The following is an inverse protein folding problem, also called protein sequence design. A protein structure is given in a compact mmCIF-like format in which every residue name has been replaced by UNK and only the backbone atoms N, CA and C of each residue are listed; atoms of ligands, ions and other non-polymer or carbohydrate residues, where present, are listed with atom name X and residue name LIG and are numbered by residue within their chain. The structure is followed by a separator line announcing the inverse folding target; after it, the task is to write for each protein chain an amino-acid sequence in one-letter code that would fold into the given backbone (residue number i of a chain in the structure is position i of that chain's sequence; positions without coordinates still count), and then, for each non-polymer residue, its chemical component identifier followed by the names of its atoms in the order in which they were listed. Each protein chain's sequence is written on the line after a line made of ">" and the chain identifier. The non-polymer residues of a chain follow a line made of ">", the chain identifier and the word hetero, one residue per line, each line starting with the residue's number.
data_IF_880614184068
#
_entry.id   IF_880614184068
#
_cell.length_a   1.000
_cell.length_b   1.000
_cell.length_c   1.000
_cell.angle_alpha   90.00
_cell.angle_beta   90.00
_cell.angle_gamma   90.00
#
_symmetry.space_group_name_H-M   'P 1'
#
loop_
_entity.id
_entity.type
_entity.pdbx_description
1 polymer ?
#
# COMPACT_ATOMS: atom_id res chain seq x y z
N UNK A 1 -3.61 -28.97 9.62
CA UNK A 1 -2.82 -30.47 9.20
C UNK A 1 -1.61 -29.56 8.18
N UNK A 2 -0.69 -29.96 8.67
CA UNK A 2 0.31 -29.55 8.06
C UNK A 2 0.47 -30.70 6.69
N UNK A 3 0.81 -30.23 5.77
CA UNK A 3 1.47 -31.67 4.88
C UNK A 3 2.67 -31.96 5.09
N UNK A 4 2.67 -32.98 5.32
CA UNK A 4 4.02 -33.85 5.67
C UNK A 4 4.76 -34.60 4.00
N UNK A 5 4.65 -33.10 3.10
CA UNK A 5 5.52 -33.43 1.78
C UNK A 5 5.65 -32.48 1.49
N UNK A 6 7.08 -31.91 0.58
CA UNK A 6 7.29 -31.01 -0.13
C UNK A 6 6.22 -30.72 -1.20
N UNK A 7 5.94 -29.13 -1.65
CA UNK A 7 5.26 -28.61 -1.87
C UNK A 7 5.26 -29.20 -3.13
N UNK A 8 4.33 -29.47 -4.24
CA UNK A 8 4.15 -29.62 -5.61
C UNK A 8 4.93 -28.53 -6.17
N UNK A 9 5.33 -28.88 -7.54
CA UNK A 9 5.75 -27.44 -8.67
C UNK A 9 5.25 -26.77 -8.91
N UNK A 10 3.63 -27.12 -9.09
CA UNK A 10 2.77 -26.01 -9.15
C UNK A 10 2.44 -25.59 -8.25
N UNK A 11 2.51 -25.57 -6.87
CA UNK A 11 1.89 -24.65 -5.34
C UNK A 11 3.35 -23.61 -5.22
N UNK A 12 4.42 -24.30 -5.65
CA UNK A 12 5.78 -23.16 -5.57
C UNK A 12 5.26 -22.09 -6.72
N UNK A 13 5.90 -22.48 -8.03
CA UNK A 13 5.08 -21.56 -9.04
C UNK A 13 3.84 -20.77 -8.74
N UNK A 14 3.06 -21.21 -8.17
CA UNK A 14 1.83 -20.23 -7.90
C UNK A 14 1.91 -19.34 -6.32
N UNK A 15 2.84 -20.15 -6.01
CA UNK A 15 2.98 -19.07 -4.95
C UNK A 15 4.41 -18.00 -5.06
N UNK A 16 4.80 -18.36 -6.34
CA UNK A 16 6.08 -17.46 -6.70
C UNK A 16 5.34 -15.80 -7.54
N UNK A 17 4.65 -16.65 -8.50
CA UNK A 17 3.62 -15.95 -9.24
C UNK A 17 3.18 -14.65 -8.07
N UNK A 18 2.23 -15.06 -7.17
CA UNK A 18 1.33 -14.50 -6.09
C UNK A 18 2.14 -13.60 -5.47
N UNK A 19 3.13 -13.88 -5.12
CA UNK A 19 4.43 -12.49 -4.53
C UNK A 19 4.78 -11.48 -5.70
N UNK A 20 5.15 -12.24 -6.58
CA UNK A 20 5.66 -10.95 -7.83
C UNK A 20 4.29 -10.59 -8.44
N UNK A 21 3.57 -11.08 -8.35
CA UNK A 21 1.87 -10.20 -8.82
C UNK A 21 1.65 -8.62 -7.61
N UNK A 22 2.00 -9.53 -6.23
CA UNK A 22 1.76 -8.38 -5.19
C UNK A 22 2.71 -7.34 -5.06
N UNK A 23 4.60 -8.06 -5.11
CA UNK A 23 5.45 -6.68 -5.28
C UNK A 23 5.39 -6.14 -6.49
N UNK A 24 5.06 -6.54 -7.73
CA UNK A 24 4.47 -6.03 -8.93
C UNK A 24 3.55 -4.88 -8.28
N UNK A 25 2.71 -5.12 -8.33
CA UNK A 25 1.59 -4.42 -7.78
C UNK A 25 2.07 -2.78 -7.23
N UNK A 26 2.91 -3.28 -6.25
CA UNK A 26 3.71 -2.49 -4.79
C UNK A 26 4.31 -1.34 -6.05
N UNK A 27 4.90 -1.89 -6.55
CA UNK A 27 5.69 -0.71 -7.34
C UNK A 27 5.45 0.02 -8.21
N UNK A 28 4.21 -0.49 -9.14
CA UNK A 28 3.31 -0.18 -10.25
C UNK A 28 2.77 1.46 -9.36
N UNK A 29 1.94 1.08 -8.43
CA UNK A 29 0.94 1.85 -7.82
C UNK A 29 1.63 3.16 -6.65
N UNK A 30 2.72 2.35 -6.04
CA UNK A 30 3.20 3.19 -5.10
C UNK A 30 4.57 4.05 -6.41
N UNK A 31 5.32 3.74 -6.64
CA UNK A 31 6.39 4.50 -7.17
C UNK A 31 6.40 5.03 -8.89
N UNK A 32 5.75 4.52 -9.69
CA UNK A 32 5.25 4.47 -10.75
C UNK A 32 4.21 5.37 -11.17
N UNK A 33 3.03 4.47 -10.96
CA UNK A 33 1.44 5.00 -11.34
C UNK A 33 1.37 6.89 -10.46
N UNK A 34 1.87 7.04 -9.24
CA UNK A 34 1.78 7.97 -8.51
C UNK A 34 2.41 9.15 -9.03
N UNK A 35 3.64 8.57 -9.26
CA UNK A 35 4.27 9.71 -9.77
C UNK A 35 4.26 10.41 -10.85
N UNK A 36 3.67 9.48 -12.02
CA UNK A 36 3.44 10.09 -13.61
C UNK A 36 1.66 10.71 -13.19
N UNK A 37 0.44 10.28 -12.27
CA UNK A 37 -0.18 10.92 -12.52
C UNK A 37 -0.16 12.29 -11.30
N UNK A 38 0.69 11.86 -10.65
CA UNK A 38 0.65 13.48 -9.40
C UNK A 38 1.07 14.99 -10.66
N UNK A 39 1.91 14.95 -11.65
CA UNK A 39 2.58 15.38 -12.69
C UNK A 39 1.61 15.91 -13.83
N UNK A 40 1.01 14.90 -14.11
CA UNK A 40 0.14 15.07 -15.20
C UNK A 40 -0.92 15.64 -15.03
N UNK A 41 -1.98 15.23 -14.24
CA UNK A 41 -3.15 15.68 -13.84
C UNK A 41 -3.37 16.79 -12.68
N UNK A 42 -4.83 17.48 -12.95
CA UNK A 42 -4.79 18.06 -11.63
C UNK A 42 -4.93 17.59 -9.91
N UNK A 43 -4.75 18.38 -9.20
CA UNK A 43 -5.12 17.91 -7.71
C UNK A 43 -6.25 16.88 -7.50
N UNK A 44 -6.92 17.51 -8.11
CA UNK A 44 -8.27 16.59 -7.63
C UNK A 44 -8.78 15.80 -8.40
N UNK A 45 -8.19 15.53 -9.76
CA UNK A 45 -8.22 14.35 -10.61
C UNK A 45 -7.33 13.58 -9.77
N UNK A 46 -6.52 13.81 -9.33
CA UNK A 46 -5.45 12.52 -8.96
C UNK A 46 -5.84 12.04 -7.77
N UNK A 47 -6.71 12.84 -6.23
CA UNK A 47 -7.30 12.52 -5.34
C UNK A 47 -8.35 11.61 -5.55
N UNK A 48 -9.38 12.12 -6.80
CA UNK A 48 -10.27 11.07 -7.23
C UNK A 48 -9.74 9.54 -7.57
N UNK A 49 -8.98 9.81 -8.28
CA UNK A 49 -8.24 8.28 -8.60
C UNK A 49 -7.70 7.70 -7.68
N UNK A 50 -6.91 8.05 -6.74
CA UNK A 50 -6.62 7.47 -5.97
C UNK A 50 -7.79 6.96 -4.81
N UNK A 51 -8.58 7.72 -4.38
CA UNK A 51 -9.52 7.17 -3.74
C UNK A 51 -10.36 5.96 -4.26
N UNK A 52 -10.33 5.56 -5.48
CA UNK A 52 -11.13 4.17 -6.27
C UNK A 52 -9.45 3.32 -6.24
N UNK A 53 -8.56 3.80 -6.57
CA UNK A 53 -7.59 2.88 -6.62
C UNK A 53 -7.19 1.86 -5.45
N UNK A 54 -6.87 3.21 -4.56
CA UNK A 54 -6.04 2.52 -3.35
C UNK A 54 -7.21 1.56 -2.67
N UNK A 55 -8.40 1.57 -2.31
CA UNK A 55 -9.15 0.48 -1.83
C UNK A 55 -9.03 -0.86 -2.08
N UNK A 56 -8.90 -0.78 -3.34
CA UNK A 56 -8.83 -1.87 -4.86
C UNK A 56 -7.37 -2.47 -4.13
N UNK A 57 -6.42 -1.46 -4.54
CA UNK A 57 -4.94 -2.32 -4.36
C UNK A 57 -4.45 -2.53 -2.77
N UNK A 58 -4.90 -2.12 -1.81
CA UNK A 58 -4.53 -2.16 -0.52
C UNK A 58 -5.33 -4.01 -0.35
N UNK A 59 -6.79 -4.31 -0.53
CA UNK A 59 -7.34 -5.41 -0.32
C UNK A 59 -6.71 -6.29 -1.17
N UNK A 60 -6.02 -6.29 -2.09
CA UNK A 60 -5.44 -7.21 -3.13
C UNK A 60 -3.92 -7.61 -2.63
N UNK A 61 -3.63 -6.76 -1.98
CA UNK A 61 -1.91 -6.83 -0.97
C UNK A 61 -2.83 -7.44 0.57
N UNK A 62 -3.81 -7.26 0.80
CA UNK A 62 -4.16 -7.89 2.10
C UNK A 62 -4.45 -9.37 1.46
N UNK A 63 -5.53 -9.94 0.66
CA UNK A 63 -5.27 -11.03 0.29
C UNK A 63 -4.23 -11.48 -0.52
N UNK A 64 -3.01 -11.09 -1.25
CA UNK A 64 -1.67 -11.71 -1.54
C UNK A 64 -1.20 -12.34 -0.41
N UNK A 65 -0.92 -11.30 0.61
CA UNK A 65 0.02 -11.85 1.46
C UNK A 65 -0.59 -12.90 2.37
N UNK A 66 -2.54 -13.09 2.50
CA UNK A 66 -2.57 -14.14 3.48
C UNK A 66 -2.43 -14.98 2.64
N UNK A 67 -2.81 -15.37 1.15
CA UNK A 67 -2.62 -16.37 0.47
C UNK A 67 -1.22 -16.57 0.31
N UNK A 68 -0.29 -15.98 0.58
CA UNK A 68 1.25 -16.48 0.31
C UNK A 68 1.66 -16.73 1.77
N UNK A 69 1.21 -15.75 2.84
CA UNK A 69 0.88 -16.46 4.36
C UNK A 69 0.65 -17.89 4.83
N UNK A 70 -0.70 -18.04 4.31
CA UNK A 70 -1.40 -19.45 4.40
C UNK A 70 -0.22 -20.79 3.54
N UNK A 71 0.28 -20.28 2.54
CA UNK A 71 0.93 -21.52 1.49
C UNK A 71 2.54 -21.48 2.34
N UNK A 72 2.54 -20.79 2.82
CA UNK A 72 4.31 -20.33 3.88
C UNK A 72 4.15 -21.61 4.61
N UNK A 73 2.88 -21.33 6.00
CA UNK A 73 2.88 -21.70 6.58
C UNK A 73 1.84 -23.55 7.05
N UNK A 74 1.61 -23.82 5.89
CA UNK A 74 1.11 -25.33 5.39
C UNK A 74 2.61 -26.26 5.37
N UNK A 75 3.66 -25.46 4.85
CA UNK A 75 4.38 -26.19 4.00
C UNK A 75 6.07 -25.87 5.34
N UNK A 76 5.96 -24.83 6.03
CA UNK A 76 6.92 -24.76 7.50
C UNK A 76 5.99 -24.83 8.66
N UNK A 77 5.89 -25.75 9.25
CA UNK A 77 5.51 -26.56 10.46
C UNK A 77 6.40 -25.94 11.74
N UNK A 78 5.03 -24.71 12.76
CA UNK A 78 6.16 -23.79 13.61
C UNK A 78 7.08 -24.39 14.07
N UNK A 79 6.70 -25.85 14.99
CA UNK A 79 8.00 -26.67 15.57
C UNK A 79 9.28 -26.54 14.68
N UNK A 80 9.68 -26.50 13.44
CA UNK A 80 10.66 -26.96 12.46
C UNK A 80 11.23 -25.45 11.87
N UNK A 81 10.32 -24.63 12.79
CA UNK A 81 10.69 -22.91 12.00
C UNK A 81 12.11 -22.86 12.22
N UNK A 82 13.35 -22.67 11.37
CA UNK A 82 14.55 -21.97 11.93
C UNK A 82 14.64 -20.59 11.67
N UNK A 83 15.66 -19.72 11.88
CA UNK A 83 15.66 -18.33 12.26
C UNK A 83 14.76 -17.49 10.74
N UNK A 84 15.50 -18.25 9.22
CA UNK A 84 15.26 -18.08 8.80
C UNK A 84 13.35 -17.71 8.26
N UNK A 85 13.13 -18.77 8.21
CA UNK A 85 11.53 -19.15 8.21
C UNK A 85 10.76 -18.49 9.11
N UNK A 86 11.14 -18.27 10.30
CA UNK A 86 10.59 -17.22 11.50
C UNK A 86 10.61 -15.62 11.15
N UNK A 87 11.55 -15.33 10.43
CA UNK A 87 11.74 -14.12 9.68
C UNK A 87 11.16 -13.99 8.50
N UNK A 88 10.97 -14.70 7.49
CA UNK A 88 9.50 -14.82 6.32
C UNK A 88 8.25 -14.55 6.86
N UNK A 89 7.77 -15.88 7.78
CA UNK A 89 6.69 -15.71 8.66
C UNK A 89 6.54 -14.12 8.90
N UNK A 90 7.58 -13.86 9.92
CA UNK A 90 6.97 -12.43 10.81
C UNK A 90 6.89 -11.24 9.32
N UNK A 91 8.00 -11.28 8.41
CA UNK A 91 7.61 -10.48 7.50
C UNK A 91 5.73 -10.62 6.55
N UNK A 92 5.50 -11.74 6.46
CA UNK A 92 4.06 -11.92 6.06
C UNK A 92 2.56 -11.52 6.96
N UNK A 93 3.36 -11.63 7.94
CA UNK A 93 2.20 -10.96 8.94
C UNK A 93 2.40 -9.28 9.41
N UNK A 94 3.38 -9.06 9.06
CA UNK A 94 3.66 -7.37 9.04
C UNK A 94 2.84 -7.11 7.78
N UNK A 95 3.19 -7.50 6.73
CA UNK A 95 2.46 -6.78 5.46
C UNK A 95 1.51 -7.05 5.29
N UNK A 96 0.85 -8.32 5.91
CA UNK A 96 -0.60 -8.54 5.86
C UNK A 96 -1.33 -7.22 6.93
N UNK A 97 -0.82 -7.14 8.16
CA UNK A 97 -1.73 -5.95 9.49
C UNK A 97 -1.32 -4.88 8.45
N UNK A 98 -0.31 -4.44 8.27
CA UNK A 98 -0.42 -3.12 7.40
C UNK A 98 -1.11 -2.83 6.09
N UNK A 99 -1.57 -4.13 5.30
CA UNK A 99 -2.35 -3.90 4.21
C UNK A 99 -3.68 -3.78 4.94
N UNK A 100 -4.28 -4.45 5.62
CA UNK A 100 -5.24 -4.48 6.22
C UNK A 100 -5.88 -2.90 7.02
N UNK A 101 -4.34 -2.50 8.10
CA UNK A 101 -4.48 -1.34 8.09
C UNK A 101 -4.78 -0.05 7.46
N UNK A 102 -4.26 0.06 6.05
CA UNK A 102 -4.66 0.69 5.24
C UNK A 102 -5.68 0.67 4.72
N UNK A 103 -6.10 -0.61 4.41
CA UNK A 103 -7.62 -1.03 3.44
C UNK A 103 -8.65 -0.72 4.49
N UNK A 104 -9.00 -0.52 5.52
CA UNK A 104 -9.76 -0.74 6.49
C UNK A 104 -9.83 0.71 7.24
N UNK A 105 -8.85 1.36 7.70
CA UNK A 105 -8.73 2.46 8.57
C UNK A 105 -7.97 3.50 7.90
N UNK A 106 -6.84 3.46 7.71
CA UNK A 106 -6.09 4.97 7.09
C UNK A 106 -6.05 5.45 5.79
N UNK A 107 -6.57 4.51 4.42
CA UNK A 107 -7.07 4.91 3.64
C UNK A 107 -8.24 5.38 3.12
N UNK A 108 -8.91 4.58 3.98
CA UNK A 108 -10.51 5.63 4.16
C UNK A 108 -10.96 6.64 4.51
N UNK A 109 -10.02 6.94 6.16
CA UNK A 109 -9.87 8.19 6.55
C UNK A 109 -9.14 9.16 5.86
N UNK A 110 -8.22 8.94 5.14
CA UNK A 110 -7.25 9.87 4.27
C UNK A 110 -8.09 10.55 3.04
N UNK A 111 -8.86 9.03 2.65
CA UNK A 111 -9.88 9.71 1.65
C UNK A 111 -11.20 10.93 1.87
N UNK A 112 -11.63 10.30 2.82
CA UNK A 112 -12.78 11.23 3.78
C UNK A 112 -12.16 12.40 3.77
N UNK A 113 -11.23 12.76 4.45
CA UNK A 113 -10.64 14.28 4.12
C UNK A 113 -10.53 14.71 3.49
N UNK A 114 -9.59 14.53 2.53
CA UNK A 114 -9.48 14.38 1.11
C UNK A 114 -10.42 15.15 0.31
N UNK A 115 -11.53 14.38 0.38
CA UNK A 115 -13.04 14.93 -0.04
C UNK A 115 -12.85 16.10 0.64
N UNK A 116 -13.09 16.55 1.72
CA UNK A 116 -13.59 17.85 2.78
C UNK A 116 -12.88 18.90 2.52
N UNK A 117 -11.24 18.56 2.23
CA UNK A 117 -10.31 19.47 1.86
C UNK A 117 -10.54 20.29 0.36
N UNK A 118 -11.29 19.17 -0.57
CA UNK A 118 -11.47 19.00 -1.80
C UNK A 118 -12.59 20.60 -2.35
N UNK A 119 -13.93 20.41 -1.29
CA UNK A 119 -14.39 21.51 -1.61
C UNK A 119 -14.33 22.65 -0.47
N UNK A 120 -13.60 22.19 -0.29
CA UNK A 120 -13.06 24.13 0.35
C UNK A 120 -12.09 24.81 -0.25
N UNK A 121 -11.53 23.83 -1.19
CA UNK A 121 -10.34 24.37 -2.50
C UNK A 121 -11.14 24.69 -3.71
N UNK A 122 -12.38 23.87 -3.80
CA UNK A 122 -13.66 24.43 -5.31
C UNK A 122 -14.05 25.72 -4.86
N UNK A 123 -14.26 25.99 -3.25
CA UNK A 123 -14.79 27.45 -2.91
C UNK A 123 -14.32 28.38 -3.01
N UNK A 124 -12.99 28.25 -3.35
CA UNK A 124 -11.87 29.26 -3.49
C UNK A 124 -11.56 29.17 -4.79
N UNK A 125 -11.80 27.99 -5.74
CA UNK A 125 -11.48 28.26 -6.94
C UNK A 125 -10.23 27.60 -7.68
N UNK A 126 -9.46 26.99 -6.24
CA UNK A 126 -8.16 26.07 -6.48
C UNK A 126 -8.58 24.51 -6.91
N UNK A 127 -7.66 23.98 -7.57
CA UNK A 127 -7.97 22.66 -7.58
C UNK A 127 -7.82 22.12 -8.97
N UNK A 128 -8.12 22.84 -9.96
CA UNK A 128 -8.61 22.30 -11.37
C UNK A 128 -6.93 22.47 -12.20
N UNK A 129 -5.91 23.11 -11.81
CA UNK A 129 -4.50 23.22 -12.05
C UNK A 129 -4.04 21.86 -12.42
N UNK A 130 -3.15 21.81 -13.40
CA UNK A 130 -2.39 20.30 -13.52
C UNK A 130 -1.09 20.66 -13.26
N UNK A 131 -0.47 19.60 -12.08
CA UNK A 131 0.88 19.19 -11.51
C UNK A 131 0.76 19.64 -10.12
N UNK A 132 1.55 19.31 -9.19
CA UNK A 132 1.64 19.41 -7.85
C UNK A 132 2.48 20.85 -7.63
N UNK A 133 2.94 21.80 -8.52
CA UNK A 133 3.72 22.84 -7.92
C UNK A 133 3.03 23.93 -8.64
N UNK A 134 1.33 23.85 -9.12
CA UNK A 134 0.93 24.72 -9.55
C UNK A 134 0.34 25.48 -8.43
N UNK A 135 0.11 26.93 -8.46
CA UNK A 135 -0.77 27.31 -7.68
C UNK A 135 -0.38 27.27 -5.99
N UNK A 136 1.44 26.57 -5.56
CA UNK A 136 1.64 27.30 -3.87
C UNK A 136 0.86 28.24 -3.26
N UNK A 137 0.96 29.24 -3.94
CA UNK A 137 0.71 30.91 -3.13
C UNK A 137 -0.51 30.45 -2.53
N UNK A 138 -1.38 30.47 -3.62
CA UNK A 138 -3.33 30.13 -3.14
C UNK A 138 -3.16 28.98 -2.26
N UNK A 139 -3.04 27.81 -2.18
CA UNK A 139 -3.09 26.80 -1.20
C UNK A 139 -2.41 27.12 0.08
N UNK A 140 -1.12 28.46 0.03
CA UNK A 140 -0.55 28.73 1.24
C UNK A 140 -1.48 29.58 1.55
N UNK A 141 -2.19 31.11 0.88
CA UNK A 141 -3.24 31.62 1.15
C UNK A 141 -4.39 30.75 2.02
N UNK A 142 -5.16 30.38 1.69
CA UNK A 142 -6.01 29.48 1.63
C UNK A 142 -5.94 28.81 3.17
N UNK A 143 -4.58 28.03 3.20
CA UNK A 143 -4.45 27.31 4.64
C UNK A 143 -3.93 28.94 6.10
N UNK A 144 -3.99 29.68 5.42
CA UNK A 144 -3.65 30.92 6.19
C UNK A 144 -5.00 31.34 6.55
N UNK A 145 -5.96 31.27 5.98
CA UNK A 145 -7.22 32.72 6.01
C UNK A 145 -8.19 31.63 6.50
N UNK A 146 -8.34 30.01 5.97
CA UNK A 146 -9.52 29.32 6.28
C UNK A 146 -8.88 27.88 7.48
N UNK A 147 -9.27 28.51 8.58
CA UNK A 147 -9.58 27.20 9.89
C UNK A 147 -9.37 25.91 9.91
N UNK A 148 -10.71 25.67 9.11
CA UNK A 148 -11.16 24.29 8.59
C UNK A 148 -10.53 23.49 7.65
N UNK A 149 -9.77 24.34 6.56
CA UNK A 149 -8.70 23.80 5.90
C UNK A 149 -8.10 23.68 6.42
N UNK A 150 -7.07 24.49 7.26
CA UNK A 150 -5.60 24.03 7.82
C UNK A 150 -5.71 22.63 8.92
N UNK A 151 -7.27 22.43 9.32
CA UNK A 151 -7.45 21.68 10.50
C UNK A 151 -7.56 19.85 9.63
N UNK A 152 -7.87 20.38 8.15
CA UNK A 152 -8.27 19.12 7.31
C UNK A 152 -7.18 19.03 6.73
N UNK A 153 -6.45 19.64 5.90
CA UNK A 153 -4.93 19.49 5.87
C UNK A 153 -3.84 19.03 6.58
N UNK A 154 -4.09 19.39 8.38
CA UNK A 154 -3.23 18.52 9.18
C UNK A 154 -3.31 17.58 9.25
N UNK A 155 -4.87 16.74 9.62
CA UNK A 155 -5.57 15.31 9.96
C UNK A 155 -5.23 15.08 8.49
N UNK A 156 -5.06 15.43 7.28
CA UNK A 156 -4.89 14.32 6.05
C UNK A 156 -3.25 14.30 6.00
N UNK A 157 -2.41 15.41 6.27
CA UNK A 157 -1.14 15.09 6.60
C UNK A 157 -0.66 13.78 7.35
N UNK A 158 -1.42 13.62 8.96
CA UNK A 158 -1.70 12.75 9.59
C UNK A 158 -1.38 10.63 8.80
N UNK A 159 -2.83 11.00 8.35
CA UNK A 159 -3.79 9.85 7.99
C UNK A 159 -2.13 9.07 6.77
N UNK A 160 -2.62 9.89 5.77
CA UNK A 160 -1.47 10.30 4.64
C UNK A 160 0.02 9.34 4.99
N UNK A 161 0.65 9.97 5.73
CA UNK A 161 2.03 9.65 6.78
C UNK A 161 1.87 8.26 6.78
N UNK A 162 1.11 7.90 8.14
CA UNK A 162 0.79 6.85 8.72
C UNK A 162 0.48 5.91 7.28
N UNK A 163 -0.41 6.04 6.53
CA UNK A 163 -0.54 5.05 4.90
C UNK A 163 0.37 5.14 4.13
N UNK A 164 1.30 6.09 3.71
CA UNK A 164 2.32 5.71 3.52
C UNK A 164 3.62 4.89 4.06
N UNK A 165 4.06 5.26 5.08
CA UNK A 165 4.60 4.35 6.29
C UNK A 165 4.32 2.82 6.52
N UNK A 166 2.66 2.45 6.34
CA UNK A 166 2.66 1.13 6.27
C UNK A 166 2.80 0.32 5.16
N UNK A 167 2.43 1.15 4.14
CA UNK A 167 2.89 0.56 2.54
C UNK A 167 4.46 0.51 2.33
N UNK A 168 5.27 1.57 3.12
CA UNK A 168 6.45 1.23 3.01
C UNK A 168 6.92 -0.26 3.61
N UNK A 169 6.29 -0.18 4.95
CA UNK A 169 6.88 -1.19 5.67
C UNK A 169 6.50 -2.70 4.86
N UNK A 170 5.18 -2.57 4.29
CA UNK A 170 4.58 -3.51 3.20
C UNK A 170 5.51 -4.26 2.53
N UNK A 171 5.72 -3.03 1.56
CA UNK A 171 6.50 -2.93 0.53
C UNK A 171 8.37 -3.64 0.64
N UNK A 172 8.96 -3.37 1.86
CA UNK A 172 10.17 -4.26 1.96
C UNK A 172 9.80 -5.34 2.69
N UNK A 173 8.94 -5.94 3.73
CA UNK A 173 8.50 -6.78 3.62
C UNK A 173 7.91 -8.00 2.83
N UNK A 174 6.95 -7.43 1.58
CA UNK A 174 6.80 -8.59 0.80
C UNK A 174 8.30 -8.47 -0.78
N UNK A 175 9.32 -7.32 -0.39
CA UNK A 175 10.82 -7.76 -1.19
C UNK A 175 10.96 -8.88 -0.59
N UNK A 176 11.42 -8.49 0.93
CA UNK A 176 12.40 -9.31 1.14
C UNK A 176 12.18 -11.08 1.00
N UNK A 177 10.56 -10.77 1.29
CA UNK A 177 9.59 -12.05 1.28
C UNK A 177 9.73 -13.19 -0.30
N UNK A 178 9.86 -12.20 -1.78
CA UNK A 178 10.36 -12.74 -2.80
C UNK A 178 11.31 -13.09 -3.01
N UNK A 179 12.61 -12.13 -1.99
CA UNK A 179 13.77 -12.57 -2.82
C UNK A 179 13.97 -14.02 -1.99
N UNK A 180 13.60 -14.00 -0.80
CA UNK A 180 14.34 -15.39 0.27
C UNK A 180 13.22 -16.43 -0.61
N UNK A 181 12.10 -16.26 -1.50
CA UNK A 181 11.68 -17.49 -1.87
C UNK A 181 12.41 -17.68 -3.19
N UNK A 182 12.67 -16.59 -3.64
CA UNK A 182 13.58 -16.36 -5.23
C UNK A 182 15.06 -17.53 -4.85
N UNK A 183 15.30 -17.09 -4.15
CA UNK A 183 17.16 -17.76 -4.24
C UNK A 183 17.01 -18.95 -3.27
N UNK A 184 15.54 -19.53 -2.72
CA UNK A 184 15.48 -21.02 -2.62
C UNK A 184 14.48 -21.62 -3.35
N UNK A 185 14.12 -21.24 -4.26
CA UNK A 185 13.66 -22.09 -5.32
C UNK A 185 14.08 -23.30 -5.61
N UNK A 186 15.13 -23.95 -5.37
CA UNK A 186 15.62 -24.98 -5.57
C UNK A 186 15.82 -25.89 -4.48
N UNK A 187 15.24 -25.28 -3.35
CA UNK A 187 15.47 -26.23 -1.81
C UNK A 187 14.07 -25.99 -1.04
N UNK A 188 13.06 -24.98 -1.53
CA UNK A 188 11.45 -25.86 -1.28
C UNK A 188 11.06 -26.47 -1.71
#
# INVERSE_FOLDING_TARGET
>A
MATEGEPTDLIKVLHLLMLSFTWGMQVWVSFIGGFALVQQVTRHTFGLVQSKLFPVYFYCLLGGNLVSLAVFAVYHPRELLDWHDSVQMLMFFVALITAGLNGRWFGPAATEVMFQMRQVEEEHGLGNQVGLSSQKDGYAKLREQDPKYRGYRSTFGRYHALSTVCNLIGFICTTTNLIYTALNLSTI
#
